data_IF_884436936081
#
_entry.id   IF_884436936081
#
_cell.length_a   1.000
_cell.length_b   1.000
_cell.length_c   1.000
_cell.angle_alpha   90.00
_cell.angle_beta   90.00
_cell.angle_gamma   90.00
#
_symmetry.space_group_name_H-M   'P 1'
#
loop_
_entity.id
_entity.type
_entity.pdbx_description
1 polymer ?
#
# COMPACT_ATOMS: atom_id res chain seq x y z
N UNK A 1 16.54 4.54 5.08
CA UNK A 1 16.79 5.56 5.86
C UNK A 1 15.59 6.42 6.03
N UNK A 2 14.91 6.75 5.32
CA UNK A 2 13.48 7.72 5.18
C UNK A 2 12.54 7.11 6.49
N UNK A 3 12.07 5.94 6.59
CA UNK A 3 11.46 5.30 7.46
C UNK A 3 12.02 5.90 9.05
N UNK A 4 13.44 5.42 9.00
CA UNK A 4 14.00 5.96 10.48
C UNK A 4 14.05 6.73 11.26
N UNK A 5 13.85 8.28 10.05
CA UNK A 5 14.04 9.23 10.18
C UNK A 5 12.68 9.97 10.94
N UNK A 6 11.68 9.47 10.82
CA UNK A 6 10.18 9.86 11.13
C UNK A 6 9.86 8.99 12.69
N UNK A 7 10.71 8.31 13.05
CA UNK A 7 10.61 7.65 14.67
C UNK A 7 11.15 8.35 15.33
N UNK A 8 12.41 9.13 14.92
CA UNK A 8 13.53 9.85 16.05
C UNK A 8 12.82 11.60 16.28
N UNK A 9 11.90 12.05 15.34
CA UNK A 9 11.80 13.42 15.14
C UNK A 9 10.59 13.26 16.65
N UNK A 10 10.30 14.76 16.72
CA UNK A 10 9.17 15.38 17.93
C UNK A 10 8.25 14.98 18.16
N UNK A 11 7.15 14.76 18.44
CA UNK A 11 5.93 14.62 17.88
C UNK A 11 5.33 15.93 17.17
N UNK A 12 5.55 17.06 17.59
CA UNK A 12 5.23 18.76 16.85
C UNK A 12 5.65 18.37 15.62
N UNK A 13 7.13 18.40 14.90
CA UNK A 13 7.76 18.01 14.43
C UNK A 13 6.67 17.51 12.83
N UNK A 14 6.27 15.80 13.49
CA UNK A 14 6.05 14.85 12.89
C UNK A 14 4.41 15.30 12.45
N UNK A 15 3.38 16.18 13.27
CA UNK A 15 2.40 16.64 12.84
C UNK A 15 2.85 17.49 12.24
N UNK A 16 3.84 18.46 11.98
CA UNK A 16 4.00 19.91 11.13
C UNK A 16 3.86 19.07 9.68
N UNK A 17 5.04 17.94 9.73
CA UNK A 17 5.01 16.93 8.38
C UNK A 17 3.65 16.83 7.68
N UNK A 18 2.80 16.28 8.62
CA UNK A 18 1.36 16.00 8.71
C UNK A 18 0.81 17.20 8.11
N UNK A 19 0.93 18.03 8.17
CA UNK A 19 0.37 19.29 7.85
C UNK A 19 0.75 19.83 6.53
N UNK A 20 1.99 19.63 6.59
CA UNK A 20 2.63 20.22 5.20
C UNK A 20 2.22 19.36 3.41
N UNK A 21 2.02 18.13 4.67
CA UNK A 21 1.04 17.00 3.24
C UNK A 21 -0.27 16.95 3.29
N UNK A 22 -1.10 17.94 3.85
CA UNK A 22 -2.09 17.79 3.94
C UNK A 22 -2.57 18.63 1.91
N UNK A 23 -3.44 17.33 1.76
CA UNK A 23 -4.07 18.11 0.36
C UNK A 23 -5.42 18.01 -0.14
N UNK A 24 -6.57 18.26 1.20
CA UNK A 24 -7.44 19.18 1.13
C UNK A 24 -8.28 18.72 1.99
N UNK A 25 -8.98 19.83 2.51
CA UNK A 25 -9.56 20.22 3.85
C UNK A 25 -11.33 20.92 4.00
N UNK A 26 -12.04 20.41 4.83
CA UNK A 26 -13.53 21.28 4.70
C UNK A 26 -13.94 20.80 5.94
N UNK A 27 -15.39 21.15 6.23
CA UNK A 27 -15.45 21.36 8.06
C UNK A 27 -15.55 19.80 8.52
N UNK A 28 -15.49 18.79 7.84
CA UNK A 28 -15.50 17.27 8.16
C UNK A 28 -14.74 16.18 8.17
N UNK A 29 -13.61 16.87 6.94
CA UNK A 29 -12.36 15.82 7.09
C UNK A 29 -11.12 16.88 6.65
N UNK A 30 -9.84 16.09 6.93
CA UNK A 30 -8.54 16.62 6.38
C UNK A 30 -7.92 15.15 5.71
N UNK A 31 -7.42 15.66 4.83
CA UNK A 31 -6.55 14.32 3.68
C UNK A 31 -5.49 14.98 3.37
N UNK A 32 -4.33 13.95 4.02
CA UNK A 32 -3.15 13.73 3.88
C UNK A 32 -2.73 12.85 3.13
N UNK A 33 -1.28 13.24 2.31
CA UNK A 33 -0.50 12.34 1.62
C UNK A 33 0.18 11.91 2.83
N UNK A 34 0.08 10.54 3.06
CA UNK A 34 0.86 9.74 4.21
C UNK A 34 2.53 9.37 3.77
N UNK A 35 3.09 10.18 4.69
CA UNK A 35 5.05 9.73 4.31
C UNK A 35 4.94 8.21 4.41
N UNK A 36 6.37 7.91 3.78
CA UNK A 36 6.73 6.85 3.54
C UNK A 36 7.28 6.09 5.15
N UNK A 37 7.00 5.42 5.77
CA UNK A 37 7.11 4.32 6.96
C UNK A 37 6.74 5.25 8.22
N UNK A 38 5.85 5.68 8.19
CA UNK A 38 4.84 6.34 8.75
C UNK A 38 3.86 5.18 9.47
N UNK A 39 4.07 4.45 10.99
CA UNK A 39 2.78 3.79 10.93
C UNK A 39 1.69 4.30 11.20
N UNK A 40 0.40 4.27 11.03
CA UNK A 40 -0.74 4.35 11.45
C UNK A 40 -1.31 4.42 13.06
N UNK A 41 -0.98 3.35 13.57
CA UNK A 41 -1.15 2.88 14.85
C UNK A 41 0.15 2.44 15.24
N UNK A 42 0.31 3.09 16.97
CA UNK A 42 1.47 2.45 17.75
C UNK A 42 1.52 0.89 17.76
N UNK A 43 2.54 0.62 18.55
CA UNK A 43 2.84 -1.15 18.87
C UNK A 43 4.49 -1.51 19.34
N UNK A 44 4.89 -2.24 19.64
CA UNK A 44 6.11 -3.19 19.85
C UNK A 44 7.31 -1.99 19.21
N UNK A 45 8.40 -1.24 19.01
CA UNK A 45 9.42 -1.18 18.84
C UNK A 45 9.00 0.37 17.68
N UNK A 46 7.47 1.07 17.56
CA UNK A 46 6.93 2.36 16.99
C UNK A 46 7.02 3.58 18.13
N UNK A 47 8.02 4.59 18.04
CA UNK A 47 8.01 5.47 18.97
C UNK A 47 7.39 6.85 18.33
N UNK A 48 6.73 6.54 17.36
CA UNK A 48 5.56 8.07 16.38
C UNK A 48 5.03 6.90 15.62
N UNK A 49 3.37 7.21 15.87
CA UNK A 49 2.66 6.76 14.75
C UNK A 49 1.70 8.20 14.38
N UNK A 50 0.76 8.20 13.29
CA UNK A 50 -0.18 9.31 13.09
C UNK A 50 -1.00 9.02 14.01
N UNK A 51 -1.33 8.20 14.92
CA UNK A 51 -2.80 8.24 15.80
C UNK A 51 -2.42 9.04 17.25
N UNK A 52 -0.89 9.13 17.06
CA UNK A 52 -0.45 9.78 18.45
C UNK A 52 -0.44 11.32 18.43
N UNK A 53 -0.08 11.39 17.22
CA UNK A 53 -0.04 13.19 16.58
C UNK A 53 -1.09 13.70 16.13
N UNK A 54 -2.63 13.02 16.38
CA UNK A 54 -3.73 13.91 15.87
C UNK A 54 -4.28 14.86 16.49
N UNK A 55 -4.28 14.63 17.92
CA UNK A 55 -4.31 16.16 18.98
C UNK A 55 -3.54 17.26 18.09
N UNK A 56 -2.20 17.31 17.69
CA UNK A 56 -1.69 18.29 17.75
C UNK A 56 -1.62 18.39 16.21
N UNK A 57 -1.93 18.11 15.28
CA UNK A 57 -2.55 18.26 13.85
C UNK A 57 -3.58 19.18 13.82
N UNK A 58 -4.89 18.97 14.40
CA UNK A 58 -5.45 19.38 14.33
C UNK A 58 -6.02 20.98 15.13
N UNK A 59 -5.20 21.23 16.46
CA UNK A 59 -4.49 22.34 16.24
C UNK A 59 -3.57 23.08 15.57
N UNK A 60 -2.95 23.02 15.18
CA UNK A 60 -2.02 23.23 14.17
C UNK A 60 -2.85 23.41 12.70
N UNK A 61 -3.66 22.79 12.26
CA UNK A 61 -4.88 23.14 11.11
C UNK A 61 -6.21 23.89 11.66
N UNK A 62 -6.23 24.15 12.78
CA UNK A 62 -7.79 24.73 13.08
C UNK A 62 -7.34 26.10 14.42
N UNK A 63 -7.74 25.56 15.35
CA UNK A 63 -7.35 26.39 16.41
C UNK A 63 -6.70 25.76 17.57
N UNK A 64 -6.54 26.12 19.15
CA UNK A 64 -5.87 25.72 20.22
C UNK A 64 -7.24 24.72 20.84
N UNK A 65 -7.94 25.22 20.52
CA UNK A 65 -9.28 24.47 21.32
C UNK A 65 -10.37 23.07 20.14
N UNK A 66 -8.87 23.13 18.90
CA UNK A 66 -9.52 22.02 18.51
C UNK A 66 -9.45 20.14 18.65
N UNK A 67 -10.69 19.69 18.56
CA UNK A 67 -10.91 18.14 19.56
C UNK A 67 -9.77 17.40 17.94
N UNK A 68 -9.28 16.52 18.82
CA UNK A 68 -8.35 15.48 18.27
C UNK A 68 -9.30 15.31 16.36
N UNK A 69 -8.19 14.88 15.70
CA UNK A 69 -8.85 14.43 14.53
C UNK A 69 -8.77 13.05 14.42
N UNK A 70 -9.64 12.44 13.69
CA UNK A 70 -9.94 10.83 14.11
C UNK A 70 -9.70 9.97 12.96
N UNK A 71 -9.37 8.97 13.18
CA UNK A 71 -8.54 7.34 12.04
C UNK A 71 -10.08 6.86 11.23
N UNK A 72 -10.22 7.14 10.57
CA UNK A 72 -11.11 6.60 9.20
C UNK A 72 -10.83 5.32 8.84
N UNK A 73 -9.81 4.97 8.34
CA UNK A 73 -9.08 3.93 7.73
C UNK A 73 -7.74 4.08 8.07
N UNK A 74 -6.86 2.81 7.65
CA UNK A 74 -5.64 2.40 7.35
C UNK A 74 -4.52 2.77 6.41
N UNK A 75 -3.62 3.06 6.27
CA UNK A 75 -2.32 2.14 5.35
C UNK A 75 -1.40 1.37 5.77
N UNK A 76 -0.57 0.56 5.43
CA UNK A 76 0.21 0.27 5.94
C UNK A 76 1.49 0.57 5.92
N UNK A 77 2.45 0.72 6.75
CA UNK A 77 3.60 1.29 7.27
C UNK A 77 4.40 2.27 5.61
N UNK A 78 4.98 1.02 4.99
CA UNK A 78 5.59 1.17 4.06
C UNK A 78 4.70 1.94 3.10
N UNK A 79 3.50 1.87 2.92
CA UNK A 79 2.52 2.54 1.99
C UNK A 79 2.71 3.89 1.84
N UNK A 80 2.61 4.62 0.67
CA UNK A 80 2.38 6.17 0.73
C UNK A 80 1.27 6.60 0.44
N UNK A 81 0.68 7.55 0.41
CA UNK A 81 -0.62 7.94 -0.38
C UNK A 81 -1.98 9.02 0.63
N UNK A 82 -2.81 8.91 0.08
CA UNK A 82 -4.31 9.21 0.40
C UNK A 82 -4.81 8.60 1.82
N UNK A 83 -4.76 9.44 2.64
CA UNK A 83 -5.31 8.77 3.75
C UNK A 83 -6.56 10.17 4.09
N UNK A 84 -7.17 9.25 4.69
CA UNK A 84 -8.86 10.51 5.26
C UNK A 84 -8.80 10.61 7.03
N UNK A 85 -8.84 11.70 7.29
CA UNK A 85 -9.09 11.86 8.92
C UNK A 85 -10.52 12.83 9.00
N UNK A 86 -11.12 12.40 10.18
CA UNK A 86 -11.95 12.97 10.79
C UNK A 86 -12.18 14.29 11.49
N UNK A 87 -12.95 15.34 11.02
CA UNK A 87 -12.94 16.06 12.27
C UNK A 87 -13.85 16.19 13.48
N UNK A 88 -15.00 15.19 13.43
CA UNK A 88 -15.67 14.91 14.56
C UNK A 88 -15.88 12.96 14.17
N UNK A 89 -16.26 12.23 15.84
CA UNK A 89 -16.38 10.88 16.05
C UNK A 89 -17.85 10.40 15.17
N UNK A 90 -18.67 11.20 14.83
CA UNK A 90 -19.66 11.04 13.69
C UNK A 90 -19.15 10.66 12.58
N UNK A 91 -18.46 12.36 11.73
CA UNK A 91 -17.62 12.11 10.91
C UNK A 91 -16.98 10.76 10.29
N UNK A 92 -16.24 10.28 11.23
CA UNK A 92 -15.40 9.06 11.35
C UNK A 92 -15.85 7.94 11.26
N UNK A 93 -17.34 8.04 12.14
CA UNK A 93 -18.22 6.36 12.00
C UNK A 93 -18.53 6.32 10.52
N UNK A 94 -19.34 7.62 9.82
CA UNK A 94 -19.87 7.66 8.89
C UNK A 94 -18.83 7.23 7.32
N UNK A 95 -17.58 7.43 7.38
CA UNK A 95 -16.48 7.03 7.05
C UNK A 95 -16.10 6.10 7.04
N UNK A 96 -15.83 5.23 8.15
CA UNK A 96 -15.76 3.76 8.54
C UNK A 96 -16.66 3.09 7.44
N UNK A 97 -17.69 3.59 7.93
CA UNK A 97 -18.87 2.53 7.36
C UNK A 97 -18.71 2.74 5.78
N UNK A 98 -18.56 3.68 5.26
CA UNK A 98 -18.10 3.14 3.77
C UNK A 98 -17.25 3.02 3.10
N UNK A 99 -16.15 3.03 4.03
CA UNK A 99 -15.28 1.24 3.76
C UNK A 99 -15.57 0.07 3.88
N UNK A 100 -16.21 -0.40 5.00
CA UNK A 100 -16.76 -1.43 5.37
C UNK A 100 -17.74 -2.21 4.26
N UNK A 101 -18.71 -1.02 3.81
CA UNK A 101 -19.71 -1.66 2.16
C UNK A 101 -19.13 -1.18 1.40
N UNK A 102 -17.59 -0.72 1.10
CA UNK A 102 -16.83 -1.11 -0.39
C UNK A 102 -17.74 0.22 -1.02
N UNK A 103 -18.10 0.83 -0.41
CA UNK A 103 -18.50 2.53 -1.32
C UNK A 103 -17.28 2.98 -1.54
N UNK A 104 -15.98 3.42 -1.24
CA UNK A 104 -15.31 4.02 -1.33
C UNK A 104 -14.37 3.17 -2.21
N UNK A 105 -14.22 3.87 -3.72
CA UNK A 105 -13.47 3.83 -4.68
C UNK A 105 -11.64 3.92 -4.51
N UNK A 106 -10.71 2.97 -4.49
CA UNK A 106 -9.27 3.13 -3.88
C UNK A 106 -8.31 2.76 -5.04
N UNK A 107 -7.66 3.27 -5.55
CA UNK A 107 -6.60 3.14 -6.89
C UNK A 107 -5.31 3.69 -6.59
N UNK A 108 -4.33 2.44 -6.55
CA UNK A 108 -3.04 2.65 -5.76
C UNK A 108 -1.99 2.51 -7.09
N UNK A 109 -0.75 3.19 -7.38
CA UNK A 109 -0.13 2.81 -8.19
C UNK A 109 1.03 2.00 -7.28
N UNK A 110 1.60 0.76 -8.55
CA UNK A 110 2.57 0.23 -8.42
C UNK A 110 3.80 0.35 -9.03
N UNK A 111 5.15 0.32 -8.91
CA UNK A 111 5.78 0.00 -9.42
C UNK A 111 6.40 -1.67 -9.69
N UNK A 112 5.98 -2.52 -10.19
CA UNK A 112 6.10 -4.00 -10.76
C UNK A 112 7.36 -4.46 -10.81
N UNK A 113 7.50 -5.58 -10.66
CA UNK A 113 9.28 -6.70 -11.50
C UNK A 113 8.12 -7.36 -12.51
N UNK A 114 8.60 -7.36 -14.05
CA UNK A 114 8.34 -8.17 -14.48
C UNK A 114 6.21 -7.51 -15.25
N UNK A 115 6.24 -7.97 -16.21
CA UNK A 115 5.01 -7.66 -16.80
C UNK A 115 3.58 -8.60 -16.55
N UNK A 116 2.49 -8.31 -15.88
CA UNK A 116 1.14 -9.06 -15.81
C UNK A 116 0.75 -9.61 -17.38
N UNK A 117 0.58 -11.10 -17.35
CA UNK A 117 -0.30 -11.25 -18.42
C UNK A 117 -1.63 -12.34 -17.67
N UNK A 118 -2.64 -11.74 -18.00
CA UNK A 118 -2.96 -10.85 -19.47
C UNK A 118 -2.61 -9.66 -18.48
N UNK A 119 -2.66 -8.27 -19.59
CA UNK A 119 -1.68 -6.97 -19.25
C UNK A 119 -3.27 -6.28 -18.17
N UNK A 120 -4.29 -6.58 -18.33
CA UNK A 120 -5.52 -6.37 -17.66
C UNK A 120 -5.78 -7.50 -16.73
N UNK A 121 -6.86 -7.08 -16.05
CA UNK A 121 -7.73 -7.93 -15.21
C UNK A 121 -8.00 -8.26 -13.92
N UNK A 122 -8.54 -9.21 -13.11
CA UNK A 122 -8.83 -9.39 -11.66
C UNK A 122 -8.21 -10.78 -11.05
N UNK A 123 -7.77 -10.33 -9.54
CA UNK A 123 -6.93 -11.75 -8.84
C UNK A 123 -7.93 -11.99 -7.98
N UNK A 124 -8.59 -12.79 -8.11
CA UNK A 124 -9.62 -13.41 -6.80
C UNK A 124 -9.44 -14.51 -6.54
N UNK A 125 -7.98 -14.57 -5.83
CA UNK A 125 -7.83 -14.93 -3.95
C UNK A 125 -8.03 -15.27 -3.01
N UNK A 126 -8.52 -16.37 -2.39
CA UNK A 126 -8.35 -15.53 -1.29
C UNK A 126 -6.87 -14.97 -0.05
N UNK A 127 -6.36 -14.89 1.05
CA UNK A 127 -5.83 -14.60 1.68
C UNK A 127 -5.66 -14.78 2.89
N UNK A 128 -4.35 -15.94 3.19
CA UNK A 128 -4.94 -16.00 4.83
C UNK A 128 -3.46 -15.84 5.65
N UNK A 129 -3.37 -15.25 6.85
CA UNK A 129 -2.10 -15.18 7.64
C UNK A 129 -1.21 -16.90 7.71
N UNK A 130 -0.12 -16.73 7.46
CA UNK A 130 0.52 -18.14 8.05
C UNK A 130 1.92 -18.03 8.11
N UNK A 131 2.37 -18.55 9.81
CA UNK A 131 3.43 -18.63 10.38
C UNK A 131 4.75 -19.23 9.27
N UNK A 132 5.73 -18.77 8.73
CA UNK A 132 6.35 -19.22 8.06
C UNK A 132 7.79 -19.76 9.26
N UNK A 133 8.17 -20.92 9.08
CA UNK A 133 9.52 -21.68 10.50
C UNK A 133 10.76 -21.16 9.29
N UNK A 134 11.26 -19.97 10.33
CA UNK A 134 12.68 -20.15 9.63
C UNK A 134 13.41 -19.84 10.85
N UNK A 135 15.12 -19.36 10.68
CA UNK A 135 15.75 -19.25 11.86
C UNK A 135 15.33 -18.71 13.18
N UNK A 136 14.41 -17.27 12.73
CA UNK A 136 12.95 -16.67 13.48
C UNK A 136 11.45 -16.70 12.67
N UNK A 137 11.02 -17.33 13.72
CA UNK A 137 9.36 -17.53 13.05
C UNK A 137 9.00 -16.06 12.86
N UNK A 138 8.13 -15.94 12.04
CA UNK A 138 7.85 -14.81 11.56
C UNK A 138 6.05 -15.19 10.39
N UNK A 139 5.49 -14.41 10.41
CA UNK A 139 4.44 -14.13 9.79
C UNK A 139 4.35 -13.65 8.76
N UNK A 140 3.62 -14.37 7.18
CA UNK A 140 3.54 -13.32 6.26
C UNK A 140 1.62 -13.62 5.69
N UNK A 141 1.53 -12.97 5.07
CA UNK A 141 0.38 -13.25 4.40
C UNK A 141 0.28 -14.18 2.93
N UNK A 142 -0.46 -15.16 2.92
CA UNK A 142 -0.61 -15.92 1.63
C UNK A 142 -1.36 -16.24 0.61
N UNK A 143 -1.69 -16.74 -0.34
CA UNK A 143 -2.76 -17.22 -1.41
C UNK A 143 -3.36 -18.54 -0.67
N UNK A 144 -4.28 -18.31 -0.73
CA UNK A 144 -5.41 -19.87 -0.22
C UNK A 144 -6.87 -19.85 -0.95
N UNK A 145 -6.13 -20.70 -2.38
CA UNK A 145 -6.93 -20.74 -3.32
C UNK A 145 -7.87 -21.94 -3.44
N UNK A 146 -8.83 -21.70 -3.65
CA UNK A 146 -9.75 -22.27 -3.52
C UNK A 146 -9.77 -24.15 -4.78
N UNK A 147 -8.78 -23.49 -5.60
CA UNK A 147 -8.69 -24.82 -6.78
C UNK A 147 -7.43 -24.69 -6.71
N UNK A 148 -6.62 -25.96 -7.69
CA UNK A 148 -5.38 -26.49 -8.07
C UNK A 148 -5.87 -27.15 -8.66
N UNK A 149 -4.59 -26.72 -9.62
CA UNK A 149 -4.44 -27.97 -10.92
C UNK A 149 -3.44 -29.75 -10.60
N UNK A 150 -4.42 -30.56 -10.74
CA UNK A 150 -4.18 -32.00 -10.59
C UNK A 150 -2.18 -31.83 -11.07
N UNK A 151 -1.82 -32.32 -10.38
CA UNK A 151 -0.58 -32.63 -11.28
C UNK A 151 -0.43 -34.37 -12.25
N UNK A 152 -1.29 -34.30 -12.23
CA UNK A 152 -1.44 -36.17 -13.06
C UNK A 152 -1.88 -35.23 -14.31
N UNK A 153 -2.83 -34.90 -14.57
CA UNK A 153 -3.43 -34.58 -16.01
C UNK A 153 -4.02 -33.15 -16.00
N UNK A 154 -3.45 -32.41 -15.57
CA UNK A 154 -3.68 -30.77 -15.39
C UNK A 154 -5.10 -30.16 -15.01
N UNK A 155 -6.15 -30.97 -14.80
CA UNK A 155 -7.37 -30.78 -14.55
C UNK A 155 -7.13 -29.80 -13.30
N UNK A 156 -8.43 -28.57 -13.24
CA UNK A 156 -8.59 -28.02 -11.98
C UNK A 156 -9.38 -28.81 -11.09
N UNK A 157 -8.85 -28.98 -10.51
CA UNK A 157 -9.54 -29.87 -8.89
C UNK A 157 -9.55 -28.90 -7.92
N UNK A 158 -11.05 -28.50 -6.89
CA UNK A 158 -11.40 -28.28 -6.05
C UNK A 158 -10.90 -28.78 -4.95
N UNK A 159 -9.99 -27.48 -3.87
CA UNK A 159 -9.76 -27.85 -2.89
C UNK A 159 -10.29 -27.70 -1.13
N UNK A 160 -10.65 -28.21 -0.20
CA UNK A 160 -10.99 -27.53 0.78
C UNK A 160 -10.65 -26.27 1.50
N UNK A 161 -11.68 -25.31 1.21
CA UNK A 161 -11.80 -24.34 1.70
C UNK A 161 -10.84 -24.04 2.84
N UNK A 162 -9.95 -23.13 2.87
CA UNK A 162 -9.25 -22.69 4.59
C UNK A 162 -10.40 -21.50 5.24
N UNK A 163 -10.65 -22.16 6.08
CA UNK A 163 -11.56 -21.47 6.72
C UNK A 163 -11.10 -19.70 7.14
N UNK A 164 -9.96 -20.32 7.62
CA UNK A 164 -9.02 -18.69 7.80
C UNK A 164 -8.89 -17.79 7.21
N UNK A 165 -8.85 -18.03 5.88
CA UNK A 165 -8.89 -17.20 5.12
C UNK A 165 -9.77 -16.06 4.46
N UNK A 166 -9.69 -15.24 4.32
CA UNK A 166 -10.51 -13.90 3.85
C UNK A 166 -10.48 -13.72 2.51
N UNK A 167 -11.41 -13.66 1.88
CA UNK A 167 -11.95 -12.90 0.36
C UNK A 167 -10.83 -11.98 0.08
N UNK A 168 -10.43 -11.93 -1.18
CA UNK A 168 -9.90 -11.22 -1.64
C UNK A 168 -9.95 -10.63 -3.08
N UNK A 169 -10.11 -9.45 -3.26
CA UNK A 169 -10.12 -9.37 -4.72
C UNK A 169 -9.63 -7.94 -5.00
N UNK A 170 -8.60 -7.90 -6.21
CA UNK A 170 -7.95 -7.12 -6.81
C UNK A 170 -7.94 -6.61 -8.20
N UNK A 171 -8.10 -5.53 -8.78
CA UNK A 171 -8.39 -5.26 -10.40
C UNK A 171 -7.18 -4.29 -10.39
N UNK A 172 -6.42 -4.81 -11.52
CA UNK A 172 -5.13 -4.58 -11.72
C UNK A 172 -5.01 -4.08 -13.55
N UNK A 173 -4.62 -3.14 -13.66
CA UNK A 173 -4.11 -2.46 -15.19
C UNK A 173 -2.82 -2.44 -15.48
N UNK A 174 -1.94 -2.59 -16.48
CA UNK A 174 -0.48 -2.17 -17.06
C UNK A 174 -0.80 -0.95 -17.88
N UNK A 175 -0.17 0.20 -16.95
CA UNK A 175 -0.08 1.20 -17.50
C UNK A 175 1.07 1.79 -18.86
N UNK A 176 2.33 0.94 -17.85
CA UNK A 176 3.64 1.51 -18.90
C UNK A 176 4.61 0.07 -18.18
N UNK A 177 5.50 -0.04 -19.21
CA UNK A 177 6.44 -1.58 -19.25
C UNK A 177 7.54 -0.79 -19.84
N UNK A 178 8.68 -0.85 -19.10
CA UNK A 178 10.05 -0.81 -19.55
C UNK A 178 11.20 -1.68 -18.53
N UNK A 179 12.50 -2.09 -18.96
CA UNK A 179 13.56 -2.32 -18.38
C UNK A 179 13.00 -3.46 -17.19
N UNK A 180 12.46 -4.27 -17.63
CA UNK A 180 11.98 -5.06 -16.68
C UNK A 180 11.08 -5.20 -15.75
N UNK A 181 10.73 -3.89 -15.79
CA UNK A 181 8.97 -3.56 -14.54
C UNK A 181 8.45 -2.90 -15.06
N UNK A 182 7.18 -2.61 -14.70
CA UNK A 182 5.59 -2.38 -15.07
C UNK A 182 5.53 -1.15 -13.98
N UNK A 183 4.63 -0.07 -14.66
CA UNK A 183 3.47 0.85 -13.59
C UNK A 183 2.47 0.25 -13.90
N UNK A 184 1.86 -0.50 -12.79
CA UNK A 184 0.65 -0.75 -12.56
C UNK A 184 -0.65 -0.28 -11.84
N UNK A 185 -2.04 0.45 -12.31
CA UNK A 185 -3.06 0.26 -11.98
C UNK A 185 -3.39 -0.24 -11.10
N UNK A 186 -4.22 -0.59 -9.51
CA UNK A 186 -4.31 -1.59 -8.80
C UNK A 186 -5.72 -0.63 -8.04
N UNK A 187 -6.77 -1.68 -8.40
CA UNK A 187 -8.17 -1.56 -7.45
C UNK A 187 -8.78 -2.40 -6.78
N UNK A 188 -7.95 -2.47 -5.32
CA UNK A 188 -8.34 -3.31 -4.30
C UNK A 188 -9.64 -3.46 -3.98
N UNK A 189 -10.81 -4.48 -4.24
CA UNK A 189 -12.18 -4.35 -4.45
C UNK A 189 -12.14 -4.40 -2.34
N UNK A 190 -11.68 -5.31 -1.77
CA UNK A 190 -11.50 -5.49 -0.50
C UNK A 190 -10.20 -5.11 0.22
N UNK A 191 -10.43 -4.90 1.50
CA UNK A 191 -9.61 -4.64 2.23
C UNK A 191 -8.99 -5.49 3.19
N UNK A 192 -8.17 -6.51 2.58
CA UNK A 192 -7.23 -7.65 3.32
C UNK A 192 -5.88 -7.10 3.57
N UNK A 193 -5.32 -7.63 4.74
CA UNK A 193 -3.54 -7.08 4.91
C UNK A 193 -3.11 -7.59 3.91
N UNK A 194 -2.22 -6.95 3.38
CA UNK A 194 -0.98 -6.76 2.57
C UNK A 194 -1.46 -7.11 1.35
N UNK A 195 -2.87 -7.17 0.62
CA UNK A 195 -3.78 -7.72 -0.54
C UNK A 195 -3.14 -7.46 -1.51
N UNK A 196 -2.57 -6.22 -2.23
CA UNK A 196 -2.13 -5.73 -2.83
C UNK A 196 -0.73 -7.08 -3.83
N UNK A 197 -0.01 -6.55 -2.58
CA UNK A 197 1.55 -7.18 -2.21
C UNK A 197 1.68 -8.44 -2.65
N UNK A 198 0.74 -9.17 -2.05
CA UNK A 198 0.77 -10.53 -1.84
C UNK A 198 -0.07 -11.14 -3.46
N UNK A 199 -1.11 -10.28 -3.57
CA UNK A 199 -1.72 -10.50 -5.16
C UNK A 199 -1.03 -10.14 -6.68
N UNK A 200 -0.32 -9.37 -6.05
CA UNK A 200 1.10 -9.15 -7.35
C UNK A 200 1.66 -10.04 -7.22
N UNK A 201 2.32 -10.36 -5.97
CA UNK A 201 3.78 -11.63 -5.58
C UNK A 201 3.60 -12.98 -6.14
N UNK A 202 2.35 -13.38 -5.52
CA UNK A 202 1.90 -15.16 -5.50
C UNK A 202 0.84 -15.24 -6.64
N UNK A 203 -0.14 -13.99 -7.06
CA UNK A 203 -1.02 -14.58 -8.02
C UNK A 203 -0.16 -14.09 -9.54
N UNK A 204 -0.02 -13.02 -9.63
CA UNK A 204 0.79 -12.64 -11.08
C UNK A 204 2.14 -13.06 -11.31
N UNK A 205 2.74 -13.20 -10.29
CA UNK A 205 4.40 -13.10 -10.14
C UNK A 205 5.18 -11.71 -10.63
N UNK A 206 4.38 -11.06 -10.44
CA UNK A 206 5.00 -9.24 -10.54
C UNK A 206 5.08 -8.85 -9.18
N UNK A 207 6.25 -9.57 -8.34
CA UNK A 207 6.16 -8.84 -7.14
C UNK A 207 6.56 -7.17 -7.12
N UNK A 208 6.02 -6.25 -6.59
CA UNK A 208 6.27 -4.33 -5.97
C UNK A 208 7.73 -4.19 -6.22
N UNK A 209 8.04 -3.78 -6.83
CA UNK A 209 10.20 -3.59 -6.31
C UNK A 209 9.81 -2.85 -5.15
N UNK A 210 10.85 -3.32 -4.63
CA UNK A 210 11.55 -2.89 -2.66
C UNK A 210 10.54 -3.81 -2.13
N UNK A 211 10.04 -4.96 -2.09
CA UNK A 211 8.90 -5.72 -1.50
C UNK A 211 10.14 -6.68 -0.98
N UNK A 212 10.46 -6.86 -0.01
CA UNK A 212 11.85 -7.54 0.75
C UNK A 212 10.82 -8.67 1.10
N UNK A 213 9.42 -8.17 1.71
CA UNK A 213 9.00 -8.96 2.47
C UNK A 213 8.18 -10.53 1.47
N UNK A 214 7.90 -10.30 0.20
CA UNK A 214 7.11 -10.81 -0.76
C UNK A 214 8.12 -11.03 -2.00
N UNK A 215 9.05 -10.54 -2.22
CA UNK A 215 10.07 -11.61 -2.94
C UNK A 215 10.44 -12.90 -3.30
N UNK A 216 9.87 -13.05 -1.54
CA UNK A 216 10.36 -14.88 -1.62
C UNK A 216 9.48 -15.67 -0.85
N UNK A 217 8.84 -17.22 -1.28
CA UNK A 217 7.81 -17.55 -0.66
C UNK A 217 8.40 -17.65 1.11
N UNK A 218 8.87 -18.55 1.42
CA UNK A 218 9.75 -18.81 2.89
C UNK A 218 10.97 -18.14 3.60
N UNK A 219 11.30 -17.01 2.85
CA UNK A 219 12.58 -16.46 3.18
C UNK A 219 12.34 -14.73 3.29
N UNK A 220 12.57 -14.05 4.83
CA UNK A 220 13.13 -12.61 4.68
C UNK A 220 14.29 -12.13 3.85
N UNK A 221 14.36 -12.06 2.94
CA UNK A 221 15.61 -11.68 1.83
C UNK A 221 15.63 -10.44 0.98
N UNK A 222 16.57 -9.88 1.27
CA UNK A 222 16.31 -8.74 -0.04
C UNK A 222 16.27 -9.10 -1.61
N UNK A 223 15.21 -8.81 -2.17
CA UNK A 223 14.80 -8.72 -3.51
C UNK A 223 16.04 -8.68 -4.45
N UNK A 224 15.68 -9.76 -5.18
CA UNK A 224 16.85 -10.04 -6.65
C UNK A 224 16.19 -9.08 -7.97
N UNK A 225 16.81 -8.24 -8.30
CA UNK A 225 16.70 -7.31 -9.51
C UNK A 225 17.09 -7.64 -10.56
N UNK A 226 16.03 -8.08 -11.82
CA UNK A 226 17.16 -8.15 -13.18
C UNK A 226 18.41 -7.29 -13.35
N UNK A 227 18.91 -7.79 -14.08
CA UNK A 227 20.58 -7.28 -15.00
C UNK A 227 19.86 -5.29 -14.93
N UNK A 228 18.85 -5.53 -15.94
CA UNK A 228 18.42 -4.38 -16.55
C UNK A 228 17.97 -3.29 -15.66
N UNK A 229 17.09 -3.95 -14.61
CA UNK A 229 16.57 -3.42 -13.84
C UNK A 229 17.82 -2.78 -12.88
N UNK A 230 18.35 -3.20 -12.54
CA UNK A 230 19.85 -2.99 -11.98
C UNK A 230 20.83 -1.57 -12.24
N UNK A 231 21.37 -1.97 -13.56
CA UNK A 231 21.95 -0.72 -14.39
C UNK A 231 21.04 0.42 -14.41
N UNK A 232 19.53 0.29 -14.91
CA UNK A 232 19.13 1.41 -14.78
C UNK A 232 18.67 2.50 -13.62
N UNK A 233 18.46 1.47 -12.51
CA UNK A 233 18.70 2.30 -11.19
C UNK A 233 19.76 2.72 -10.58
N UNK A 234 20.99 2.21 -11.82
CA UNK A 234 22.12 2.70 -11.03
C UNK A 234 22.62 1.95 -9.76
N UNK A 235 22.18 0.69 -9.96
CA UNK A 235 22.15 0.00 -8.22
C UNK A 235 22.88 -1.36 -8.79
N UNK A 236 23.77 -1.68 -7.18
CA UNK A 236 24.27 -2.90 -7.00
C UNK A 236 22.87 -3.89 -6.16
N UNK A 237 23.41 -4.97 -6.63
CA UNK A 237 22.33 -5.84 -6.16
C UNK A 237 22.62 -6.23 -4.73
N UNK A 238 23.86 -5.15 -3.77
CA UNK A 238 23.92 -5.86 -2.37
C UNK A 238 23.01 -4.14 -1.85
N UNK A 239 22.73 -3.46 -2.85
CA UNK A 239 21.82 -2.46 -2.30
C UNK A 239 20.30 -2.33 -2.42
N UNK A 240 20.06 -3.26 -3.38
CA UNK A 240 18.82 -4.39 -3.16
C UNK A 240 17.89 -3.49 -2.14
N UNK A 241 18.50 -4.01 -1.19
CA UNK A 241 17.77 -4.30 0.07
C UNK A 241 17.41 -2.45 0.81
N UNK A 242 17.72 -1.82 0.25
CA UNK A 242 17.47 -0.21 0.56
C UNK A 242 16.45 0.51 -0.11
N UNK A 243 16.02 -0.48 -1.22
CA UNK A 243 14.73 0.08 -2.12
C UNK A 243 13.52 0.19 -1.26
N UNK A 244 12.72 1.27 -1.20
CA UNK A 244 11.60 1.04 -0.43
C UNK A 244 10.70 0.83 -0.96
N UNK A 245 9.71 -0.03 -0.59
CA UNK A 245 8.66 -0.38 -1.13
C UNK A 245 7.38 0.88 -2.30
N UNK A 246 7.80 0.62 -3.44
CA UNK A 246 6.86 1.23 -4.68
C UNK A 246 5.41 1.03 -4.69
N UNK A 247 4.93 1.29 -3.39
CA UNK A 247 3.32 0.75 -3.73
C UNK A 247 2.93 2.89 -3.16
N UNK A 248 1.81 2.88 -3.93
CA UNK A 248 1.41 4.18 -3.55
C UNK A 248 -0.03 4.04 -3.64
N UNK A 249 -1.25 4.84 -2.73
CA UNK A 249 -2.40 4.84 -2.58
C UNK A 249 -2.62 6.33 -2.97
N UNK A 250 -2.97 6.30 -4.97
CA UNK A 250 -2.81 7.46 -5.76
C UNK A 250 -3.88 8.47 -5.51
N UNK A 251 -5.46 7.91 -5.80
CA UNK A 251 -6.66 8.17 -5.21
C UNK A 251 -7.37 7.55 -4.74
N UNK A 252 -8.55 8.41 -4.04
CA UNK A 252 -9.79 7.56 -3.03
C UNK A 252 -10.95 8.25 -3.50
N UNK A 253 -11.83 8.00 -3.61
CA UNK A 253 -13.25 8.44 -4.40
C UNK A 253 -14.73 7.96 -3.43
N UNK A 254 -14.74 9.30 -2.69
CA UNK A 254 -15.55 9.29 -1.74
C UNK A 254 -17.05 9.50 -1.85
N UNK A 255 -18.67 8.80 -1.68
CA UNK A 255 -19.58 9.53 -2.09
C UNK A 255 -20.15 10.43 -1.12
N UNK A 256 -19.67 11.46 -1.03
CA UNK A 256 -19.97 12.66 -0.32
C UNK A 256 -20.13 13.32 -0.66
N UNK A 257 -21.53 13.64 -0.82
CA UNK A 257 -22.06 14.65 -1.49
C UNK A 257 -22.18 14.43 -3.41
N UNK A 258 -21.21 15.50 -4.29
CA UNK A 258 -20.97 15.21 -5.19
C UNK A 258 -19.98 14.50 -4.98
N UNK A 259 -19.70 12.93 -5.70
CA UNK A 259 -18.45 12.09 -5.53
C UNK A 259 -17.10 12.75 -5.32
N UNK A 260 -16.70 13.08 -3.90
CA UNK A 260 -15.42 13.52 -4.11
C UNK A 260 -14.11 13.09 -4.35
N UNK A 261 -13.41 13.23 -5.55
CA UNK A 261 -12.11 12.72 -5.82
C UNK A 261 -10.77 13.20 -5.10
N UNK A 262 -10.53 12.68 -4.53
CA UNK A 262 -9.14 12.86 -3.57
C UNK A 262 -7.57 12.08 -4.36
N UNK A 263 -6.81 13.00 -4.71
CA UNK A 263 -5.43 12.51 -5.17
C UNK A 263 -4.02 13.23 -4.61
N UNK A 264 -3.13 11.98 -4.49
CA UNK A 264 -1.82 12.74 -3.98
C UNK A 264 -1.06 12.28 -4.91
N UNK A 265 0.35 13.05 -5.01
CA UNK A 265 1.05 12.68 -5.81
C UNK A 265 2.01 11.64 -5.63
N UNK A 266 2.35 11.01 -6.30
CA UNK A 266 3.69 9.97 -5.31
C UNK A 266 4.98 10.61 -4.60
N UNK A 267 5.25 9.81 -4.09
CA UNK A 267 7.07 10.23 -3.18
C UNK A 267 7.80 10.43 -4.07
N UNK A 268 8.92 11.62 -3.57
CA UNK A 268 10.21 11.57 -4.38
C UNK A 268 10.71 10.86 -5.28
N UNK A 269 10.89 9.37 -4.27
CA UNK A 269 11.57 8.39 -5.03
C UNK A 269 10.66 7.93 -5.52
N UNK A 270 9.15 7.54 -6.05
CA UNK A 270 8.64 6.52 -6.80
C UNK A 270 8.53 7.48 -8.25
N UNK A 271 8.62 8.91 -7.92
CA UNK A 271 8.74 9.62 -9.71
C UNK A 271 9.95 9.64 -9.91
N UNK A 272 11.31 9.41 -9.20
CA UNK A 272 12.64 9.40 -9.73
C UNK A 272 12.65 8.10 -10.05
N UNK A 273 12.20 6.77 -9.65
CA UNK A 273 12.43 5.26 -10.14
C UNK A 273 11.37 5.54 -11.56
N UNK A 274 10.57 5.80 -11.71
CA UNK A 274 9.69 6.20 -12.85
C UNK A 274 11.02 6.23 -14.07
N UNK A 275 11.26 7.86 -13.61
CA UNK A 275 12.24 8.49 -14.44
C UNK A 275 13.40 7.43 -14.98
N UNK A 276 14.14 6.93 -14.02
CA UNK A 276 15.33 6.20 -14.18
C UNK A 276 14.60 4.70 -14.99
N UNK A 277 13.58 4.23 -14.78
CA UNK A 277 13.22 3.10 -15.67
C UNK A 277 11.92 3.26 -16.67
N UNK A 278 12.16 4.64 -16.93
CA UNK A 278 11.18 5.26 -18.31
C UNK A 278 9.92 4.80 -18.30
N UNK A 279 9.03 4.35 -17.15
CA UNK A 279 8.24 4.74 -17.33
C UNK A 279 7.71 5.76 -17.08
N UNK A 280 6.80 5.82 -18.53
CA UNK A 280 5.98 7.25 -18.76
C UNK A 280 3.91 6.92 -18.08
N UNK A 281 4.36 7.71 -17.35
CA UNK A 281 2.41 7.60 -16.97
C UNK A 281 1.68 8.07 -17.82
N UNK A 282 0.21 7.35 -18.24
CA UNK A 282 -0.20 7.52 -19.21
C UNK A 282 -0.77 9.42 -19.01
N UNK A 283 -0.77 9.87 -20.12
CA UNK A 283 -1.40 11.66 -19.76
C UNK A 283 -3.11 10.82 -20.04
N UNK A 284 -4.02 11.00 -18.98
CA UNK A 284 -5.24 11.36 -18.52
C UNK A 284 -5.99 11.99 -19.95
#
# INVERSE_FOLDING_TARGET
MLSKQLQQVHPNVLAKVLKQGTVYQNEEIVVINKPYGLPVHGGPGIKNCIADVLPILAKMLQNMKAEPLHLCHRLDKETTGVMVLARSKEAAERIRLLFKTRQVEKIYWAISLGDPDPAEGIVEIPIVEKEVQSHQSHYKMTLAPNYRLSPEDGKVVKIRKNHNAESAVTRYRLLASSSACSLLELQPITGVKHQIRVHLAYGLGCPILGDHKYSHWSKLAPQKLPEITLKRLKLEQSKARYLPLHLHAHRLSLPLGERLNLVCKPPLFFEKTLKKLRLDIPND
#
